data_IF_385556110983
#
_entry.id   IF_385556110983
#
_cell.length_a   1.000
_cell.length_b   1.000
_cell.length_c   1.000
_cell.angle_alpha   90.00
_cell.angle_beta   90.00
_cell.angle_gamma   90.00
#
_symmetry.space_group_name_H-M   'P 1'
#
loop_
_entity.id
_entity.type
_entity.pdbx_description
1 polymer ?
#
# COMPACT_ATOMS: atom_id res chain seq x y z
N UNK A 1 -5.52 61.96 18.68
CA UNK A 1 -6.16 62.05 20.58
C UNK A 1 -6.00 60.72 20.68
N UNK A 2 -5.39 60.22 21.50
CA UNK A 2 -4.85 58.81 22.12
C UNK A 2 -6.15 58.11 22.46
N UNK A 3 -6.49 56.44 21.57
CA UNK A 3 -7.33 55.97 22.14
C UNK A 3 -6.53 54.90 22.70
N UNK A 4 -6.90 54.82 24.07
CA UNK A 4 -6.66 53.52 25.01
C UNK A 4 -7.18 52.25 24.72
N UNK A 5 -5.82 51.01 24.87
CA UNK A 5 -6.54 49.71 24.35
C UNK A 5 -7.18 48.94 25.63
N UNK A 6 -8.02 48.52 25.17
CA UNK A 6 -9.06 47.32 26.40
C UNK A 6 -7.66 46.67 27.05
N UNK A 7 -8.23 46.18 28.47
CA UNK A 7 -7.22 44.99 28.94
C UNK A 7 -8.45 44.17 28.36
N UNK A 8 -7.50 42.87 27.76
CA UNK A 8 -8.13 41.48 28.00
C UNK A 8 -6.95 41.10 29.17
N UNK A 9 -7.95 40.19 30.39
CA UNK A 9 -7.04 39.11 31.20
C UNK A 9 -6.63 38.27 30.58
N UNK A 10 -5.67 37.44 30.02
CA UNK A 10 -5.41 36.17 29.75
C UNK A 10 -5.14 35.74 31.11
N UNK A 11 -5.97 34.48 31.23
CA UNK A 11 -5.60 33.21 32.07
C UNK A 11 -4.67 32.38 31.06
N UNK A 12 -3.16 32.30 32.11
CA UNK A 12 -2.12 31.38 31.46
C UNK A 12 -2.56 30.14 31.59
N UNK A 13 -2.84 29.38 31.03
CA UNK A 13 -3.00 27.96 30.89
C UNK A 13 -1.23 27.26 30.74
N UNK A 14 -0.62 27.22 31.67
CA UNK A 14 0.64 26.46 32.21
C UNK A 14 0.22 25.54 31.57
N UNK A 15 0.38 25.07 29.95
CA UNK A 15 0.65 23.12 29.60
C UNK A 15 1.82 22.82 29.41
N UNK A 16 1.65 21.85 31.20
CA UNK A 16 3.22 21.44 31.54
C UNK A 16 2.76 20.31 30.11
N UNK A 17 3.77 20.63 28.96
CA UNK A 17 4.82 19.72 28.13
C UNK A 17 5.20 18.79 28.36
N UNK A 18 4.70 17.41 28.69
CA UNK A 18 5.67 16.43 29.03
C UNK A 18 6.17 15.76 27.62
N UNK A 19 7.65 15.67 27.36
CA UNK A 19 8.05 15.53 27.01
C UNK A 19 8.29 14.15 27.14
N UNK A 20 7.29 13.52 26.63
CA UNK A 20 7.82 11.48 26.35
C UNK A 20 8.72 11.28 25.32
N UNK A 21 10.08 11.56 26.35
CA UNK A 21 11.29 10.82 25.31
C UNK A 21 11.41 9.62 25.59
N UNK A 22 10.37 8.27 24.71
CA UNK A 22 10.10 7.24 24.99
C UNK A 22 10.28 6.86 23.32
N UNK A 23 10.89 6.21 22.89
CA UNK A 23 10.99 5.46 21.52
C UNK A 23 10.33 4.39 21.83
N UNK A 24 9.73 4.48 21.38
CA UNK A 24 8.43 3.20 21.63
C UNK A 24 9.84 2.20 20.94
N UNK A 25 10.12 1.39 21.38
CA UNK A 25 11.09 0.00 20.78
C UNK A 25 9.78 -0.93 20.18
N UNK A 26 10.21 -0.58 18.49
CA UNK A 26 9.26 -1.11 17.93
C UNK A 26 9.09 -2.99 18.77
N UNK A 27 7.96 -3.64 18.51
CA UNK A 27 7.47 -4.83 19.23
C UNK A 27 8.49 -6.08 18.25
N UNK A 28 8.95 -6.52 19.40
CA UNK A 28 9.82 -7.63 19.00
C UNK A 28 8.95 -8.60 17.61
N UNK A 29 9.89 -9.02 16.54
CA UNK A 29 9.13 -10.30 15.88
C UNK A 29 8.93 -11.25 16.47
N UNK A 30 7.83 -12.14 16.33
CA UNK A 30 7.60 -13.15 16.89
C UNK A 30 8.50 -14.73 16.08
N UNK A 31 9.23 -14.46 14.53
CA UNK A 31 9.74 -15.24 13.88
C UNK A 31 10.09 -14.61 12.80
N UNK A 32 11.86 -14.44 12.40
CA UNK A 32 12.73 -13.66 11.55
C UNK A 32 13.36 -14.79 10.48
N UNK A 33 13.36 -14.69 9.21
CA UNK A 33 13.58 -15.86 8.40
C UNK A 33 14.17 -14.98 7.14
N UNK A 34 14.97 -14.25 7.16
CA UNK A 34 15.10 -13.52 5.87
C UNK A 34 15.71 -13.64 4.82
N UNK A 35 16.65 -15.10 4.59
CA UNK A 35 16.92 -15.96 3.59
C UNK A 35 15.47 -16.64 3.13
N UNK A 36 14.49 -16.88 3.79
CA UNK A 36 13.55 -17.37 3.04
C UNK A 36 12.38 -16.50 3.19
N UNK A 37 12.81 -15.37 2.77
CA UNK A 37 11.62 -13.87 3.01
C UNK A 37 10.50 -13.94 4.01
N UNK A 38 10.71 -14.22 5.01
CA UNK A 38 9.78 -14.58 6.67
C UNK A 38 9.98 -13.35 7.54
N UNK A 39 9.09 -12.68 7.68
CA UNK A 39 9.24 -11.58 8.83
C UNK A 39 7.74 -12.22 9.43
N UNK A 40 7.39 -12.65 10.50
CA UNK A 40 6.21 -12.14 11.33
C UNK A 40 6.60 -11.36 12.30
N UNK A 41 5.56 -10.75 12.60
CA UNK A 41 5.00 -9.49 13.05
C UNK A 41 5.07 -10.01 14.33
N UNK A 42 5.08 -8.59 15.53
CA UNK A 42 4.75 -9.06 17.17
C UNK A 42 2.80 -9.27 16.69
N UNK A 43 2.47 -10.12 17.99
CA UNK A 43 1.15 -10.34 18.53
C UNK A 43 0.31 -9.16 18.27
N UNK A 44 0.74 -7.92 18.76
CA UNK A 44 0.13 -6.60 18.97
C UNK A 44 -0.50 -5.69 17.67
N UNK A 45 0.42 -6.44 16.66
CA UNK A 45 0.94 -5.58 15.26
C UNK A 45 -0.11 -6.48 14.15
N UNK A 46 -0.34 -7.70 14.52
CA UNK A 46 -0.78 -8.53 13.43
C UNK A 46 -2.69 -8.60 13.33
N UNK A 47 -3.19 -7.32 14.15
CA UNK A 47 -4.60 -6.84 13.91
C UNK A 47 -4.47 -5.19 14.19
N UNK A 48 -5.10 -4.76 13.29
CA UNK A 48 -5.13 -2.99 13.64
C UNK A 48 -6.94 -2.52 12.66
N UNK A 49 -7.57 -1.23 13.16
CA UNK A 49 -8.27 -0.74 13.09
C UNK A 49 -7.79 0.08 11.80
N UNK A 50 -8.77 -0.03 10.37
CA UNK A 50 -9.11 1.14 9.54
C UNK A 50 -10.22 1.60 9.86
N UNK A 51 -10.51 3.16 10.04
CA UNK A 51 -11.57 3.78 9.64
C UNK A 51 -11.83 4.19 8.32
N UNK A 52 -13.03 3.81 7.78
CA UNK A 52 -13.50 4.19 6.20
C UNK A 52 -14.39 5.01 6.07
N UNK A 53 -14.60 6.08 5.33
CA UNK A 53 -15.83 7.02 5.46
C UNK A 53 -15.71 7.24 3.86
N UNK A 54 -16.89 7.44 3.01
CA UNK A 54 -17.14 7.92 1.79
C UNK A 54 -18.55 9.26 1.46
N UNK A 55 -17.95 10.16 0.51
CA UNK A 55 -18.99 11.17 0.35
C UNK A 55 -19.03 10.98 -1.22
N UNK A 56 -20.16 11.54 -1.78
CA UNK A 56 -20.35 11.49 -3.48
C UNK A 56 -21.16 12.72 -3.62
N UNK A 57 -20.67 13.24 -4.77
CA UNK A 57 -21.94 14.28 -5.27
C UNK A 57 -21.93 13.93 -7.10
N UNK A 58 -22.77 15.24 -7.77
CA UNK A 58 -23.34 14.03 -9.14
C UNK A 58 -21.59 13.94 -10.05
N UNK A 59 -20.58 14.28 -9.75
CA UNK A 59 -19.79 14.00 -10.56
C UNK A 59 -18.15 13.74 -9.88
N UNK A 60 -18.21 13.85 -8.37
CA UNK A 60 -16.75 12.93 -8.03
C UNK A 60 -17.66 12.33 -6.71
N UNK A 61 -16.72 11.39 -6.30
CA UNK A 61 -16.74 10.70 -4.76
C UNK A 61 -15.31 10.82 -4.25
N UNK A 62 -15.39 10.89 -2.93
CA UNK A 62 -14.71 10.93 -2.01
C UNK A 62 -14.15 10.14 -0.95
N UNK A 63 -13.33 9.07 -1.34
CA UNK A 63 -13.03 8.21 0.11
C UNK A 63 -11.87 8.83 1.31
N UNK A 64 -12.37 8.17 1.98
CA UNK A 64 -11.91 8.65 3.37
C UNK A 64 -11.17 8.06 4.46
N UNK A 65 -9.87 7.77 4.85
CA UNK A 65 -8.82 7.03 5.71
C UNK A 65 -8.59 7.97 7.04
N UNK A 66 -8.79 6.93 8.19
CA UNK A 66 -8.58 7.30 9.10
C UNK A 66 -7.63 6.05 9.51
N UNK A 67 -6.06 5.89 10.02
CA UNK A 67 -5.33 5.02 10.55
C UNK A 67 -4.78 5.88 11.84
N UNK A 68 -5.08 5.28 13.07
CA UNK A 68 -4.08 5.55 13.85
C UNK A 68 -2.39 4.71 14.28
N UNK A 69 -1.53 5.32 14.08
CA UNK A 69 0.26 4.62 14.55
C UNK A 69 0.57 5.53 14.81
N UNK A 70 1.58 5.05 16.08
CA UNK A 70 2.56 5.79 16.56
C UNK A 70 4.04 6.00 15.59
N UNK A 71 4.22 5.69 14.80
CA UNK A 71 5.09 5.40 13.89
C UNK A 71 4.73 5.19 12.82
N UNK A 72 4.23 6.85 11.81
CA UNK A 72 4.04 7.14 10.63
C UNK A 72 5.24 7.00 9.79
N UNK A 73 5.19 6.71 9.02
CA UNK A 73 6.42 6.71 7.85
C UNK A 73 6.14 7.55 6.39
N UNK A 74 6.32 8.49 6.08
CA UNK A 74 6.48 9.45 4.67
C UNK A 74 7.46 9.03 4.13
N UNK A 75 8.49 8.18 4.29
CA UNK A 75 10.18 8.23 4.04
C UNK A 75 10.20 7.26 2.98
N UNK A 76 10.87 7.19 1.77
CA UNK A 76 11.36 6.24 1.22
C UNK A 76 12.00 6.14 -0.06
N UNK A 77 13.57 5.49 0.88
CA UNK A 77 14.84 4.76 0.43
C UNK A 77 15.38 6.44 -0.22
N UNK A 78 16.55 6.28 -0.12
CA UNK A 78 18.20 7.03 -0.17
C UNK A 78 18.71 6.99 -0.94
N UNK A 79 19.46 7.90 -1.31
CA UNK A 79 21.32 7.83 -1.94
C UNK A 79 21.68 8.24 -0.66
N UNK A 80 22.64 8.04 -0.34
CA UNK A 80 23.88 8.33 0.70
C UNK A 80 25.46 8.00 0.21
N UNK A 81 25.95 9.39 0.11
CA UNK A 81 26.96 9.57 0.24
C UNK A 81 27.92 8.68 0.46
N UNK A 82 28.84 7.78 0.17
CA UNK A 82 29.57 7.00 0.95
C UNK A 82 31.10 6.78 0.37
N UNK A 83 32.17 7.11 0.79
CA UNK A 83 33.32 6.38 0.20
C UNK A 83 33.34 6.74 -1.04
N UNK A 84 33.11 8.04 -1.68
CA UNK A 84 33.46 7.94 -2.70
C UNK A 84 31.84 7.68 -4.26
N UNK A 85 30.69 6.85 -3.18
CA UNK A 85 29.87 6.37 -3.94
C UNK A 85 28.28 6.33 -3.62
N UNK A 86 27.51 6.13 -4.32
CA UNK A 86 25.99 6.70 -3.89
C UNK A 86 25.50 5.24 -3.56
N UNK A 87 25.63 5.18 -2.24
CA UNK A 87 24.74 4.01 -1.27
C UNK A 87 23.05 4.19 -1.55
N UNK A 88 22.45 2.88 -1.73
CA UNK A 88 21.17 2.76 -1.39
C UNK A 88 20.61 2.73 -0.41
N UNK A 89 19.97 3.56 0.92
CA UNK A 89 19.48 3.10 1.90
C UNK A 89 17.92 3.00 2.14
N UNK A 90 17.41 2.07 2.96
CA UNK A 90 15.85 1.98 3.01
C UNK A 90 15.38 0.48 1.59
N UNK A 91 14.99 -0.33 2.59
CA UNK A 91 14.11 -1.16 1.94
C UNK A 91 13.26 -1.84 2.62
N UNK A 92 12.22 -1.95 1.78
CA UNK A 92 10.47 -2.86 2.25
C UNK A 92 10.56 -4.11 2.28
N UNK A 93 11.56 -4.54 2.62
CA UNK A 93 11.37 -6.22 2.63
C UNK A 93 12.91 -6.76 2.76
N UNK A 94 12.62 -7.76 3.62
CA UNK A 94 11.66 -8.66 3.99
C UNK A 94 11.10 -8.04 5.77
N UNK A 95 10.41 -8.06 5.78
CA UNK A 95 9.98 -6.58 7.68
C UNK A 95 9.81 -5.29 7.09
N UNK A 96 9.96 -4.92 7.93
CA UNK A 96 9.69 -3.26 8.46
C UNK A 96 11.15 -2.93 7.64
N UNK A 97 11.79 -1.95 7.55
CA UNK A 97 13.07 -1.05 7.15
C UNK A 97 13.87 -0.91 8.63
N UNK A 98 15.29 -0.82 8.44
CA UNK A 98 15.63 -1.05 9.80
C UNK A 98 15.84 0.31 10.15
N UNK A 99 16.16 1.50 9.79
CA UNK A 99 15.95 2.79 9.56
C UNK A 99 15.13 3.55 9.39
N UNK A 100 13.52 2.89 9.24
CA UNK A 100 12.24 3.63 9.05
C UNK A 100 11.89 4.28 7.60
N UNK A 101 12.72 4.04 6.99
CA UNK A 101 13.25 4.86 5.65
C UNK A 101 12.18 4.23 4.33
N UNK A 102 10.82 3.29 4.76
CA UNK A 102 9.89 3.15 3.70
C UNK A 102 8.74 3.44 3.62
N UNK A 103 7.71 3.63 3.40
CA UNK A 103 6.67 4.80 3.31
C UNK A 103 5.29 3.27 3.80
N UNK A 104 4.84 4.45 4.29
CA UNK A 104 2.70 4.04 4.74
C UNK A 104 2.49 4.07 3.38
N UNK A 105 1.28 3.33 2.74
CA UNK A 105 0.67 2.94 1.66
C UNK A 105 -0.92 2.59 2.71
N UNK A 106 -1.84 3.44 1.86
CA UNK A 106 -3.42 3.06 2.07
C UNK A 106 -3.78 2.42 0.47
N UNK A 107 -4.02 1.29 0.37
CA UNK A 107 -4.81 0.79 -1.05
C UNK A 107 -5.99 0.47 -0.81
N UNK A 108 -6.72 0.61 -1.82
CA UNK A 108 -8.47 -0.12 -1.86
C UNK A 108 -8.21 -0.69 -3.42
N UNK A 109 -8.50 -2.04 -3.23
CA UNK A 109 -9.46 -2.46 -4.45
C UNK A 109 -10.81 -2.42 -4.99
N UNK A 110 -11.24 -2.14 -6.12
CA UNK A 110 -12.97 -1.88 -6.61
C UNK A 110 -12.89 -2.69 -7.65
N UNK A 111 -14.20 -3.43 -7.60
CA UNK A 111 -15.05 -3.91 -8.63
C UNK A 111 -16.23 -3.47 -8.55
N UNK A 112 -17.00 -3.39 -9.99
CA UNK A 112 -18.07 -3.43 -9.96
C UNK A 112 -18.89 -4.70 -10.49
N UNK A 113 -18.51 -5.98 -10.01
CA UNK A 113 -19.29 -6.99 -9.88
C UNK A 113 -19.32 -8.11 -11.18
N UNK A 114 -17.97 -7.60 -11.79
CA UNK A 114 -17.66 -8.10 -13.21
C UNK A 114 -16.16 -8.63 -12.86
N UNK A 115 -15.74 -9.26 -11.81
CA UNK A 115 -15.33 -10.20 -11.47
C UNK A 115 -15.96 -10.82 -10.22
N UNK A 116 -16.05 -12.20 -10.80
CA UNK A 116 -16.48 -13.19 -10.32
C UNK A 116 -15.47 -13.59 -8.74
N UNK A 117 -16.53 -13.69 -7.79
CA UNK A 117 -16.59 -14.28 -6.62
C UNK A 117 -15.46 -13.16 -6.25
N UNK A 118 -14.89 -11.78 -6.15
CA UNK A 118 -14.60 -11.10 -5.56
C UNK A 118 -14.82 -10.58 -4.51
N UNK A 119 -16.06 -10.35 -4.18
CA UNK A 119 -17.02 -10.27 -3.31
C UNK A 119 -17.16 -11.33 -2.14
N UNK A 120 -16.04 -12.38 -2.32
CA UNK A 120 -17.00 -13.18 -1.70
C UNK A 120 -15.09 -13.62 -0.99
N UNK A 121 -14.09 -13.54 -1.97
CA UNK A 121 -12.42 -14.01 -1.58
C UNK A 121 -12.30 -12.46 -0.94
N UNK A 122 -12.33 -11.56 -2.26
CA UNK A 122 -11.13 -9.89 -1.50
C UNK A 122 -9.61 -10.67 -2.27
N UNK A 123 -8.86 -9.83 -1.80
CA UNK A 123 -7.65 -9.95 -2.14
C UNK A 123 -6.54 -11.29 -2.30
N UNK A 124 -7.70 -12.55 -1.88
CA UNK A 124 -6.16 -13.97 -1.74
C UNK A 124 -6.67 -14.37 -3.10
N UNK A 125 -7.68 -13.64 -3.97
CA UNK A 125 -7.69 -14.40 -5.36
C UNK A 125 -7.19 -13.99 -6.02
N UNK A 126 -6.07 -12.69 -5.51
CA UNK A 126 -5.32 -12.12 -6.18
C UNK A 126 -3.56 -12.54 -5.81
N UNK A 127 -3.51 -13.33 -4.92
CA UNK A 127 -2.33 -14.03 -4.02
C UNK A 127 -1.82 -15.26 -4.91
N UNK A 128 -0.75 -15.67 -5.59
CA UNK A 128 -0.56 -16.94 -5.48
C UNK A 128 0.67 -17.02 -5.64
N UNK A 129 1.21 -18.48 -5.49
CA UNK A 129 2.56 -19.06 -5.44
C UNK A 129 3.27 -18.49 -6.54
N UNK A 130 4.83 -18.41 -6.36
CA UNK A 130 5.66 -17.88 -7.15
C UNK A 130 5.79 -16.50 -7.03
N UNK A 131 5.23 -15.79 -6.52
CA UNK A 131 4.92 -13.73 -6.24
C UNK A 131 6.19 -13.67 -5.63
N UNK A 132 6.45 -12.67 -6.13
CA UNK A 132 7.94 -11.77 -5.39
C UNK A 132 7.36 -11.75 -3.58
N UNK A 133 8.68 -11.85 -2.85
CA UNK A 133 8.49 -11.60 -1.46
C UNK A 133 7.59 -12.79 -0.84
N UNK A 134 7.03 -13.94 -1.07
CA UNK A 134 6.66 -15.32 -1.07
C UNK A 134 7.80 -15.84 -0.57
N UNK A 135 7.97 -17.00 0.03
CA UNK A 135 9.24 -18.27 0.58
C UNK A 135 9.12 -18.85 -1.03
N UNK A 136 8.19 -18.99 -1.74
CA UNK A 136 8.07 -20.07 -2.80
C UNK A 136 8.23 -19.18 -4.46
N UNK A 137 8.98 -17.81 -3.93
CA UNK A 137 8.81 -16.47 -5.04
C UNK A 137 9.65 -17.13 -6.14
N UNK A 138 8.78 -17.30 -7.29
CA UNK A 138 9.49 -17.45 -8.63
C UNK A 138 10.99 -16.98 -9.01
N UNK A 139 11.73 -17.58 -9.39
CA UNK A 139 13.35 -17.17 -9.97
C UNK A 139 13.10 -16.30 -10.96
N UNK A 140 14.21 -15.08 -10.94
CA UNK A 140 13.66 -14.07 -11.65
C UNK A 140 14.74 -14.45 -12.90
N UNK A 141 15.37 -15.37 -13.61
CA UNK A 141 15.92 -15.68 -14.75
C UNK A 141 14.64 -16.16 -15.78
N UNK A 142 13.95 -17.16 -14.71
CA UNK A 142 12.65 -17.83 -14.89
C UNK A 142 11.87 -16.66 -15.57
N UNK A 143 11.56 -15.89 -14.53
CA UNK A 143 10.15 -14.56 -15.14
C UNK A 143 11.11 -13.80 -16.29
N UNK A 144 12.36 -13.73 -16.13
CA UNK A 144 12.79 -13.23 -17.50
C UNK A 144 13.07 -13.93 -18.62
N UNK A 145 12.97 -15.14 -18.71
CA UNK A 145 12.71 -15.86 -19.74
C UNK A 145 11.17 -16.48 -20.59
N UNK A 146 9.88 -15.64 -19.66
CA UNK A 146 8.98 -16.32 -19.87
C UNK A 146 8.75 -15.25 -21.27
N UNK A 147 7.87 -15.96 -22.37
CA UNK A 147 7.38 -14.68 -23.38
C UNK A 147 6.94 -13.49 -23.06
N UNK A 148 5.65 -13.87 -22.58
CA UNK A 148 4.81 -12.33 -22.01
C UNK A 148 5.59 -11.41 -21.05
N UNK A 149 5.69 -11.93 -19.88
CA UNK A 149 5.89 -11.79 -18.47
C UNK A 149 7.35 -10.86 -18.71
N UNK A 150 8.26 -11.92 -18.90
CA UNK A 150 9.67 -11.58 -19.32
C UNK A 150 10.11 -10.63 -20.56
N UNK A 151 9.90 -11.19 -22.01
CA UNK A 151 10.13 -10.64 -22.93
C UNK A 151 9.17 -9.18 -23.27
N UNK A 152 7.99 -9.86 -23.17
CA UNK A 152 7.01 -8.44 -23.77
C UNK A 152 6.95 -7.43 -22.64
N UNK A 153 6.90 -7.64 -21.66
CA UNK A 153 6.42 -6.91 -20.23
C UNK A 153 7.79 -6.21 -19.34
N UNK A 154 9.12 -7.20 -19.66
CA UNK A 154 9.91 -6.82 -19.11
C UNK A 154 9.96 -6.83 -17.60
N UNK A 155 9.56 -7.93 -17.23
CA UNK A 155 9.10 -8.23 -15.59
C UNK A 155 10.75 -9.04 -15.20
N UNK A 156 10.86 -9.23 -13.91
CA UNK A 156 11.70 -10.14 -13.63
C UNK A 156 11.09 -10.89 -12.11
N UNK A 157 9.81 -10.41 -11.93
CA UNK A 157 9.18 -11.14 -10.66
C UNK A 157 7.44 -10.90 -11.29
N UNK A 158 6.80 -11.63 -10.49
CA UNK A 158 5.72 -12.14 -10.20
C UNK A 158 4.87 -10.94 -9.26
N UNK A 159 3.59 -10.81 -9.73
CA UNK A 159 2.95 -9.72 -8.65
C UNK A 159 1.17 -10.31 -8.91
N UNK A 160 0.66 -9.71 -7.90
CA UNK A 160 -0.94 -9.93 -8.16
C UNK A 160 -1.16 -10.05 -9.58
N UNK A 161 -2.44 -10.82 -9.67
CA UNK A 161 -3.05 -11.41 -11.22
C UNK A 161 -4.65 -11.81 -10.88
N UNK A 162 -5.13 -11.89 -11.60
CA UNK A 162 -6.61 -12.63 -11.69
C UNK A 162 -6.74 -13.61 -12.38
N UNK A 163 -7.09 -15.05 -11.77
CA UNK A 163 -7.17 -16.55 -12.14
C UNK A 163 -7.52 -16.64 -13.28
N UNK A 164 -8.39 -15.86 -13.69
CA UNK A 164 -9.43 -16.20 -14.85
C UNK A 164 -8.12 -15.64 -16.49
N UNK A 165 -7.32 -15.02 -16.20
CA UNK A 165 -5.94 -14.63 -16.89
C UNK A 165 -5.36 -15.26 -17.43
N UNK A 166 -5.58 -16.68 -16.56
CA UNK A 166 -4.54 -17.70 -17.10
C UNK A 166 -5.06 -18.85 -17.79
N UNK A 167 -4.37 -19.63 -18.72
CA UNK A 167 -5.37 -20.97 -19.18
C UNK A 167 -4.85 -22.20 -18.60
N UNK A 168 -5.49 -22.14 -17.18
CA UNK A 168 -5.71 -23.06 -16.30
C UNK A 168 -7.02 -23.36 -15.25
N UNK A 169 -7.12 -24.36 -14.87
CA UNK A 169 -8.08 -24.81 -13.69
C UNK A 169 -7.71 -23.81 -12.63
N UNK A 170 -8.23 -23.77 -11.72
CA UNK A 170 -7.68 -22.61 -10.12
C UNK A 170 -7.21 -23.45 -9.25
N UNK A 171 -7.00 -25.01 -8.88
CA UNK A 171 -6.17 -25.51 -8.69
C UNK A 171 -4.43 -25.88 -9.15
N UNK A 172 -4.81 -25.34 -10.57
CA UNK A 172 -4.12 -25.34 -11.20
C UNK A 172 -3.11 -24.21 -11.62
N UNK A 173 -3.75 -23.00 -11.49
CA UNK A 173 -3.50 -21.35 -11.92
C UNK A 173 -2.10 -21.44 -11.24
N UNK A 174 -1.39 -20.44 -12.60
CA UNK A 174 -0.19 -20.96 -12.12
C UNK A 174 0.46 -19.75 -12.90
N UNK A 175 1.63 -18.97 -12.33
CA UNK A 175 1.81 -17.51 -12.95
C UNK A 175 2.53 -17.37 -14.22
N UNK A 176 3.13 -19.08 -15.42
CA UNK A 176 3.55 -19.00 -16.67
C UNK A 176 2.50 -19.52 -17.49
N UNK A 177 1.37 -19.55 -17.21
CA UNK A 177 -0.06 -19.79 -17.83
C UNK A 177 -0.88 -19.28 -18.09
N UNK A 178 -0.12 -17.82 -18.56
CA UNK A 178 -1.01 -16.61 -19.29
C UNK A 178 -1.89 -16.95 -20.62
N UNK A 179 -2.91 -16.55 -20.30
CA UNK A 179 -3.43 -16.15 -21.60
C UNK A 179 -2.79 -15.69 -22.52
N UNK A 180 -3.80 -15.64 -24.58
CA UNK A 180 -3.19 -14.54 -25.23
C UNK A 180 -3.32 -13.76 -24.94
N UNK A 181 -2.53 -12.84 -25.63
CA UNK A 181 -2.61 -11.32 -25.84
C UNK A 181 -4.23 -10.80 -26.05
N UNK A 182 -4.63 -11.48 -27.02
CA UNK A 182 -6.10 -11.24 -27.77
C UNK A 182 -7.17 -11.59 -26.38
N UNK A 183 -7.25 -12.91 -26.15
CA UNK A 183 -7.80 -13.22 -24.29
C UNK A 183 -7.69 -12.02 -23.24
N UNK A 184 -6.51 -11.81 -23.27
CA UNK A 184 -6.23 -10.39 -22.04
C UNK A 184 -6.83 -9.42 -22.52
N UNK A 185 -7.05 -8.80 -23.63
CA UNK A 185 -7.50 -7.61 -24.27
C UNK A 185 -9.49 -8.46 -24.13
N UNK A 186 -9.47 -9.07 -24.21
CA UNK A 186 -11.25 -9.40 -24.26
C UNK A 186 -11.56 -9.53 -22.75
N UNK A 187 -10.79 -9.61 -22.27
CA UNK A 187 -10.61 -9.68 -20.71
C UNK A 187 -10.95 -8.30 -20.39
N UNK A 188 -10.14 -7.37 -20.58
CA UNK A 188 -10.22 -5.90 -20.30
C UNK A 188 -11.45 -5.16 -21.07
N UNK A 189 -11.75 -5.56 -21.85
CA UNK A 189 -13.18 -4.72 -22.63
C UNK A 189 -14.28 -5.40 -22.10
N UNK A 190 -14.53 -6.72 -21.28
CA UNK A 190 -15.14 -7.25 -20.88
C UNK A 190 -15.28 -6.60 -18.97
N UNK A 191 -14.84 -5.68 -18.93
CA UNK A 191 -14.47 -5.06 -17.43
C UNK A 191 -13.61 -6.27 -16.32
N UNK A 192 -13.46 -7.35 -16.95
CA UNK A 192 -12.34 -8.01 -15.92
C UNK A 192 -11.23 -7.38 -15.55
N UNK A 193 -11.49 -6.67 -13.98
CA UNK A 193 -9.99 -6.27 -13.80
C UNK A 193 -10.65 -5.59 -12.10
N UNK A 194 -9.77 -5.64 -11.58
CA UNK A 194 -9.60 -4.89 -10.23
C UNK A 194 -8.84 -3.38 -10.00
N UNK A 195 -9.97 -2.43 -10.22
CA UNK A 195 -9.65 -1.01 -9.63
C UNK A 195 -8.67 -0.96 -8.88
N UNK A 196 -7.21 -0.03 -8.68
CA UNK A 196 -6.46 -0.57 -7.42
C UNK A 196 -5.89 1.04 -7.57
N UNK A 197 -6.26 1.88 -6.39
CA UNK A 197 -6.26 2.82 -5.82
C UNK A 197 -5.13 2.82 -5.03
N UNK A 198 -3.64 3.42 -5.05
CA UNK A 198 -2.78 3.62 -3.94
C UNK A 198 -2.11 4.75 -3.36
N UNK A 199 -3.02 5.01 -2.17
CA UNK A 199 -1.88 6.65 -1.68
C UNK A 199 -0.77 6.18 -1.42
N UNK A 200 0.09 6.81 -1.23
CA UNK A 200 1.41 6.41 -0.75
C UNK A 200 2.22 7.59 0.01
N UNK A 201 2.19 7.77 1.14
CA UNK A 201 3.07 9.12 1.92
C UNK A 201 4.01 9.42 1.44
N UNK A 202 5.26 9.03 0.49
CA UNK A 202 5.94 9.43 -0.03
C UNK A 202 6.29 10.05 -1.42
N UNK A 203 6.04 8.40 -2.29
CA UNK A 203 5.68 8.46 -3.86
C UNK A 203 4.66 9.13 -4.45
N UNK A 204 3.76 9.41 -3.85
CA UNK A 204 2.56 10.09 -4.39
C UNK A 204 1.55 11.15 -3.81
N UNK A 205 1.54 11.52 -2.31
CA UNK A 205 1.34 12.45 -1.55
C UNK A 205 1.83 13.52 -1.51
N UNK A 206 2.87 13.94 -1.90
CA UNK A 206 3.59 15.29 -1.69
C UNK A 206 3.40 16.14 -3.18
N UNK A 207 2.86 15.10 -4.13
CA UNK A 207 2.82 15.86 -5.34
C UNK A 207 1.43 15.91 -5.84
N UNK A 208 0.07 15.72 -4.49
CA UNK A 208 -0.73 16.02 -4.25
C UNK A 208 -2.29 14.57 -5.10
N UNK A 209 -1.23 13.90 -5.42
CA UNK A 209 -2.20 12.75 -6.12
C UNK A 209 -1.74 10.89 -4.96
N UNK A 210 -2.63 9.86 -5.31
CA UNK A 210 -2.50 8.70 -5.48
C UNK A 210 -2.25 8.28 -6.75
N UNK A 211 -1.94 6.89 -6.68
CA UNK A 211 -1.48 6.02 -8.05
C UNK A 211 -2.05 5.38 -8.38
N UNK A 212 -2.70 5.59 -9.46
CA UNK A 212 -3.78 4.59 -9.88
C UNK A 212 -3.51 3.63 -10.66
N UNK A 213 -3.84 2.33 -10.33
CA UNK A 213 -3.58 1.15 -11.11
C UNK A 213 -4.29 -0.07 -11.27
N UNK A 214 -4.60 -0.92 -11.79
CA UNK A 214 -5.80 -1.78 -12.14
C UNK A 214 -4.76 -3.50 -11.74
N UNK A 215 -5.63 -4.84 -11.15
CA UNK A 215 -5.24 -5.90 -11.59
C UNK A 215 -5.77 -6.72 -12.29
N UNK A 216 -5.55 -6.97 -13.61
CA UNK A 216 -5.62 -8.22 -14.51
C UNK A 216 -4.84 -9.61 -14.53
N UNK A 217 -3.73 -9.64 -15.77
CA UNK A 217 -3.04 -10.45 -15.66
C UNK A 217 -1.52 -10.56 -15.11
N UNK A 218 -1.39 -9.02 -14.53
CA UNK A 218 -0.02 -8.43 -13.83
C UNK A 218 -1.33 -7.55 -12.72
N UNK A 219 -0.32 -6.71 -11.75
CA UNK A 219 -0.76 -5.92 -11.34
C UNK A 219 0.08 -4.94 -12.08
N UNK A 220 -1.08 -3.63 -13.10
CA UNK A 220 -0.16 -2.88 -13.90
C UNK A 220 -0.73 -1.48 -13.79
N UNK A 221 0.02 -0.69 -14.83
CA UNK A 221 -0.15 1.18 -13.99
C UNK A 221 -1.52 0.98 -15.13
N UNK A 222 -2.13 1.80 -14.90
CA UNK A 222 -3.40 2.51 -15.46
C UNK A 222 -2.63 3.45 -16.69
N UNK A 223 -3.50 3.94 -17.44
CA UNK A 223 -3.13 4.76 -18.66
C UNK A 223 -2.26 5.90 -18.06
N UNK A 224 -1.02 6.26 -18.88
CA UNK A 224 -0.77 7.34 -18.70
C UNK A 224 0.68 7.89 -17.42
N UNK A 225 1.32 8.95 -17.24
CA UNK A 225 2.33 9.27 -16.26
C UNK A 225 2.44 8.59 -14.66
N UNK A 226 3.40 8.15 -14.47
CA UNK A 226 2.71 7.95 -12.41
C UNK A 226 3.30 9.02 -11.97
N UNK A 227 3.35 9.29 -10.41
CA UNK A 227 3.69 10.27 -9.84
C UNK A 227 5.05 10.46 -9.20
N UNK A 228 6.11 9.53 -9.82
CA UNK A 228 7.29 8.96 -9.58
C UNK A 228 8.22 8.19 -10.84
N UNK A 229 9.32 8.65 -10.33
CA UNK A 229 10.76 7.56 -11.44
C UNK A 229 11.86 7.58 -9.99
N UNK A 230 13.13 6.70 -10.98
CA UNK A 230 13.50 7.15 -10.09
C UNK A 230 14.64 7.96 -10.32
N UNK A 231 15.10 8.07 -9.21
CA UNK A 231 16.32 9.26 -9.26
C UNK A 231 17.86 8.73 -9.40
N UNK A 232 18.18 8.30 -10.75
CA UNK A 232 19.29 7.38 -10.96
C UNK A 232 19.55 8.02 -13.08
N UNK A 233 20.70 7.98 -12.94
CA UNK A 233 21.32 7.98 -14.21
C UNK A 233 22.08 6.65 -14.59
N UNK A 234 21.70 5.72 -14.84
CA UNK A 234 22.40 4.15 -15.36
C UNK A 234 23.13 4.60 -16.24
N UNK A 235 23.50 5.24 -17.34
CA UNK A 235 24.74 5.50 -18.12
C UNK A 235 26.10 6.49 -17.13
N UNK A 236 25.97 7.14 -16.06
CA UNK A 236 26.48 7.91 -15.48
C UNK A 236 26.64 7.76 -13.77
N UNK A 237 26.23 6.32 -13.41
CA UNK A 237 25.98 5.89 -12.15
C UNK A 237 25.96 6.93 -10.58
N UNK A 238 25.08 7.72 -10.87
CA UNK A 238 24.75 8.67 -9.94
C UNK A 238 23.22 9.02 -10.39
N UNK A 239 22.55 9.76 -9.41
CA UNK A 239 21.61 10.37 -9.11
C UNK A 239 21.63 11.38 -10.34
N UNK A 240 20.05 11.38 -11.05
CA UNK A 240 19.90 12.40 -11.72
C UNK A 240 20.03 13.80 -11.62
N UNK A 241 19.17 14.26 -9.80
CA UNK A 241 18.62 15.24 -9.78
C UNK A 241 19.22 15.54 -8.03
N UNK A 242 19.54 16.80 -8.04
CA UNK A 242 19.86 17.05 -6.62
C UNK A 242 18.56 18.19 -6.37
N UNK A 243 18.67 18.36 -5.07
CA UNK A 243 17.71 19.62 -4.66
C UNK A 243 18.55 21.10 -4.98
N UNK A 244 17.03 21.63 -5.88
CA UNK A 244 17.56 23.30 -5.71
C UNK A 244 17.79 24.51 -4.86
N UNK A 245 19.07 24.44 -4.35
CA UNK A 245 19.31 25.22 -3.23
C UNK A 245 18.89 26.79 -3.58
N UNK A 246 18.43 27.36 -4.41
CA UNK A 246 17.74 28.80 -4.78
C UNK A 246 16.18 28.53 -4.09
N UNK A 247 15.53 27.01 -4.19
CA UNK A 247 14.21 27.17 -3.75
C UNK A 247 14.22 26.56 -1.84
N UNK A 248 15.22 25.36 -2.05
CA UNK A 248 15.12 24.65 -0.63
C UNK A 248 16.23 25.11 0.33
N UNK A 249 17.37 26.10 -0.05
CA UNK A 249 18.47 26.26 1.04
C UNK A 249 19.40 26.03 0.77
N UNK A 250 19.42 24.35 0.13
CA UNK A 250 20.58 23.27 0.31
C UNK A 250 20.42 22.82 -0.74
N UNK A 251 21.97 21.90 -1.37
CA UNK A 251 21.46 20.74 -1.99
C UNK A 251 21.51 19.28 -1.83
N UNK A 252 21.70 18.72 -0.48
CA UNK A 252 21.33 17.61 -0.44
C UNK A 252 20.83 17.93 1.34
N UNK A 253 20.07 16.74 2.27
CA UNK A 253 19.82 16.30 2.99
C UNK A 253 20.77 16.21 4.16
N UNK A 254 20.47 16.55 5.66
CA UNK A 254 21.24 16.16 6.33
C UNK A 254 21.11 14.44 6.56
N UNK A 255 22.19 13.43 6.86
CA UNK A 255 22.02 12.07 7.49
C UNK A 255 21.63 11.86 8.58
N UNK A 256 22.19 13.05 9.30
CA UNK A 256 22.21 12.49 11.23
C UNK A 256 20.40 12.46 11.39
N UNK A 257 19.77 13.87 10.70
CA UNK A 257 18.26 14.37 10.74
C UNK A 257 17.44 13.10 10.15
N UNK A 258 18.31 12.37 8.88
CA UNK A 258 17.55 11.37 8.01
C UNK A 258 17.38 10.14 8.68
N UNK A 259 18.38 9.92 9.40
CA UNK A 259 18.14 8.70 10.30
C UNK A 259 17.21 8.78 11.53
N UNK A 260 17.55 10.36 11.95
CA UNK A 260 16.59 10.33 13.20
C UNK A 260 15.48 10.59 13.10
N UNK A 261 14.59 10.48 12.16
CA UNK A 261 13.80 10.72 10.99
C UNK A 261 12.58 11.96 11.67
N UNK A 262 13.70 12.93 12.00
CA UNK A 262 13.60 14.11 11.88
C UNK A 262 12.96 15.43 10.64
N UNK A 263 13.08 14.73 9.43
CA UNK A 263 12.32 15.57 8.50
C UNK A 263 10.76 15.39 8.79
N UNK A 264 9.69 16.48 9.08
CA UNK A 264 8.96 16.43 9.20
C UNK A 264 8.04 16.94 7.66
N UNK A 265 6.50 16.62 7.57
CA UNK A 265 6.21 16.47 6.58
C UNK A 265 5.83 17.84 6.02
N UNK A 266 5.71 19.21 6.53
CA UNK A 266 6.61 20.34 6.11
C UNK A 266 7.89 21.14 5.82
N UNK A 267 8.80 19.62 5.66
CA UNK A 267 10.16 19.47 5.28
C UNK A 267 10.69 19.03 3.82
N UNK A 268 11.75 18.60 3.02
CA UNK A 268 11.80 18.61 1.90
C UNK A 268 11.97 17.05 2.24
N UNK A 269 11.57 16.48 2.54
CA UNK A 269 11.78 15.14 2.67
C UNK A 269 11.90 14.67 1.48
N UNK A 270 11.42 14.90 0.24
CA UNK A 270 11.24 14.54 -0.71
C UNK A 270 12.10 14.97 -1.63
N UNK A 271 12.08 14.79 -3.33
CA UNK A 271 12.72 15.48 -4.32
C UNK A 271 11.27 15.56 -5.89
N UNK A 272 11.17 16.48 -5.86
CA UNK A 272 10.36 17.16 -6.90
C UNK A 272 10.41 17.73 -8.39
N UNK A 273 10.15 17.54 -9.46
CA UNK A 273 10.71 18.36 -10.40
C UNK A 273 9.99 20.32 -10.14
N UNK A 274 9.37 20.84 -9.06
CA UNK A 274 9.54 21.89 -8.25
C UNK A 274 10.52 22.36 -7.64
N UNK A 275 11.17 21.72 -7.40
CA UNK A 275 12.46 21.72 -6.19
C UNK A 275 13.83 21.08 -6.34
N UNK A 276 13.89 20.69 -7.84
CA UNK A 276 15.22 20.01 -8.39
C UNK A 276 15.50 20.56 -9.26
N UNK A 277 17.08 20.52 -9.37
CA UNK A 277 17.58 20.54 -10.98
C UNK A 277 18.73 19.58 -10.91
N UNK A 278 19.22 19.30 -12.20
CA UNK A 278 20.12 18.16 -13.11
C UNK A 278 21.08 18.38 -11.97
N UNK A 279 21.69 16.83 -11.57
CA UNK A 279 22.75 16.88 -10.40
C UNK A 279 23.67 17.56 -11.26
N UNK A 280 25.36 18.12 -10.20
CA UNK A 280 26.01 18.84 -10.23
C UNK A 280 26.86 17.98 -10.37
N UNK A 281 27.50 16.96 -10.78
CA UNK A 281 28.96 16.07 -10.49
C UNK A 281 30.19 17.15 -9.91
N UNK A 282 29.84 18.71 -10.64
CA UNK A 282 31.71 19.10 -9.68
C UNK A 282 31.16 19.89 -8.50
N UNK A 283 30.13 19.66 -8.38
CA UNK A 283 29.95 19.87 -6.52
C UNK A 283 31.20 18.82 -5.70
N UNK A 284 31.45 19.72 -4.77
CA UNK A 284 32.44 18.71 -3.70
C UNK A 284 31.05 17.90 -2.63
N UNK A 285 30.66 17.38 -3.07
CA UNK A 285 29.79 15.87 -2.32
C UNK A 285 30.51 15.51 -1.24
N UNK A 286 29.68 15.78 -0.28
CA UNK A 286 30.18 15.26 1.27
C UNK A 286 29.82 14.17 1.50
N UNK A 287 30.68 12.78 3.00
CA UNK A 287 30.44 12.03 3.04
C UNK A 287 29.17 12.20 4.24
N UNK A 288 27.78 11.54 3.63
CA UNK A 288 27.05 11.46 4.60
C UNK A 288 25.87 12.54 3.45
N UNK A 289 26.16 13.22 2.63
CA UNK A 289 24.96 14.00 1.55
C UNK A 289 24.20 12.83 0.92
N UNK A 290 22.78 13.30 1.10
CA UNK A 290 21.82 12.32 1.41
C UNK A 290 20.68 13.14 -0.04
N UNK A 291 20.24 12.50 -0.88
CA UNK A 291 19.63 12.96 -2.11
C UNK A 291 18.27 11.66 -1.75
N UNK A 292 16.85 11.93 -2.25
CA UNK A 292 15.90 11.00 -2.38
C UNK A 292 15.90 10.35 -3.47
N UNK A 293 15.55 8.63 -3.27
CA UNK A 293 16.29 7.69 -4.24
C UNK A 293 14.53 7.52 -5.49
N UNK A 294 13.72 8.52 -5.06
CA UNK A 294 12.76 9.07 -5.75
C UNK A 294 12.51 10.41 -6.20
N UNK A 295 12.36 10.32 -7.67
CA UNK A 295 11.94 11.71 -8.17
C UNK A 295 10.86 11.77 -8.26
N UNK A 296 9.67 12.40 -7.79
CA UNK A 296 8.46 12.81 -8.12
C UNK A 296 7.84 14.07 -8.92
N UNK A 297 7.00 14.02 -9.80
CA UNK A 297 6.68 14.61 -10.67
C UNK A 297 4.84 14.51 -10.90
N UNK A 298 4.54 15.46 -11.58
CA UNK A 298 3.37 15.49 -11.90
C UNK A 298 2.55 14.26 -12.56
N UNK A 299 1.50 13.46 -12.21
CA UNK A 299 0.71 11.95 -12.82
C UNK A 299 -0.01 12.88 -13.93
N UNK A 300 -0.04 12.16 -15.00
CA UNK A 300 -1.44 12.14 -16.11
C UNK A 300 -1.79 11.48 -16.38
N UNK A 301 -3.02 11.03 -17.06
CA UNK A 301 -3.83 10.21 -17.49
C UNK A 301 -4.70 9.60 -16.49
N UNK A 302 -4.96 8.49 -16.71
CA UNK A 302 -5.72 7.69 -15.95
C UNK A 302 -5.40 7.32 -14.76
N UNK A 303 -4.06 7.64 -15.15
CA UNK A 303 -2.88 7.06 -13.68
C UNK A 303 -2.60 8.18 -12.53
N UNK A 304 -3.02 9.37 -13.01
CA UNK A 304 -3.08 10.64 -11.90
C UNK A 304 -4.14 11.18 -11.81
N UNK A 305 -5.37 10.56 -12.34
CA UNK A 305 -7.33 10.96 -12.14
C UNK A 305 -7.69 10.74 -10.33
N UNK A 306 -6.83 10.84 -9.87
CA UNK A 306 -6.99 10.22 -8.09
C UNK A 306 -5.89 11.13 -7.38
N UNK A 307 -6.78 12.38 -6.85
CA UNK A 307 -6.19 13.74 -6.25
C UNK A 307 -5.98 12.86 -4.26
N UNK A 308 -5.27 13.54 -4.28
CA UNK A 308 -5.07 13.19 -2.42
C UNK A 308 -4.29 14.10 -1.67
N UNK A 309 -4.98 14.21 -0.23
CA UNK A 309 -5.21 15.62 0.46
C UNK A 309 -5.14 13.95 1.45
N UNK A 310 -4.99 15.91 2.75
CA UNK A 310 -5.01 15.22 3.98
C UNK A 310 -3.23 15.46 4.78
N UNK A 311 -3.12 14.01 6.12
CA UNK A 311 -1.70 14.15 6.08
C UNK A 311 -1.73 13.11 7.37
N UNK A 312 -0.54 12.86 8.35
CA UNK A 312 -0.76 12.78 9.66
C UNK A 312 -0.59 13.53 10.59
N UNK A 313 -1.63 13.27 11.42
CA UNK A 313 -1.69 14.39 12.24
C UNK A 313 -2.43 13.83 13.82
N UNK A 314 -2.14 14.38 14.69
CA UNK A 314 -3.01 13.54 16.19
C UNK A 314 -2.82 12.23 16.41
N UNK A 315 -1.47 11.52 15.68
CA UNK A 315 -1.56 10.27 16.53
C UNK A 315 -2.12 9.37 14.72
N UNK A 316 -2.31 9.78 13.77
CA UNK A 316 -3.35 9.04 12.47
C UNK A 316 -2.91 9.80 11.62
N UNK A 317 -3.06 8.97 10.16
CA UNK A 317 -3.40 9.22 9.11
C UNK A 317 -4.36 9.30 8.73
N UNK A 318 -4.67 10.92 8.17
CA UNK A 318 -6.31 11.15 8.34
C UNK A 318 -5.87 11.83 6.65
N UNK A 319 -6.54 10.83 5.61
CA UNK A 319 -6.28 10.90 3.88
C UNK A 319 -7.74 10.91 3.48
N UNK A 320 -7.94 12.29 2.39
CA UNK A 320 -8.81 11.69 1.74
C UNK A 320 -8.23 11.89 -0.17
N UNK A 321 -9.16 10.72 -0.66
CA UNK A 321 -8.85 10.42 -1.89
C UNK A 321 -9.81 10.76 -3.20
N UNK A 322 -10.10 11.61 -4.06
CA UNK A 322 -11.45 12.55 -4.69
C UNK A 322 -11.01 11.68 -6.29
N UNK A 323 -11.79 11.21 -6.93
CA UNK A 323 -12.02 11.11 -8.16
C UNK A 323 -13.12 11.59 -8.66
N UNK A 324 -13.39 11.61 -10.28
CA UNK A 324 -14.18 11.55 -10.87
C UNK A 324 -15.40 10.26 -10.84
N UNK A 325 -16.77 10.07 -10.63
CA UNK A 325 -17.93 8.97 -10.78
C UNK A 325 -17.48 8.19 -11.83
N UNK A 326 -17.31 9.35 -13.05
CA UNK A 326 -17.21 8.16 -14.39
C UNK A 326 -15.51 8.13 -14.44
N UNK A 327 -15.41 6.79 -15.36
CA UNK A 327 -13.99 6.10 -15.23
C UNK A 327 -13.18 7.29 -16.10
N UNK A 328 -11.60 7.73 -15.85
CA UNK A 328 -11.01 8.39 -16.47
C UNK A 328 -10.50 7.47 -17.60
N UNK A 329 -10.64 6.21 -17.65
CA UNK A 329 -10.52 5.10 -18.87
C UNK A 329 -11.21 3.39 -18.51
N UNK A 330 -12.19 3.69 -18.80
CA UNK A 330 -13.01 1.99 -18.50
C UNK A 330 -12.33 1.28 -18.79
N UNK A 331 -11.24 1.24 -19.44
CA UNK A 331 -9.98 -0.12 -19.77
C UNK A 331 -9.20 -0.30 -18.98
N UNK A 332 -9.20 0.33 -17.51
CA UNK A 332 -8.56 0.43 -16.34
C UNK A 332 -8.81 0.88 -15.00
N UNK A 333 -10.46 1.57 -15.09
CA UNK A 333 -10.69 2.08 -14.06
C UNK A 333 -12.12 1.79 -13.94
N UNK A 334 -12.50 1.67 -12.52
CA UNK A 334 -14.89 1.28 -13.01
C UNK A 334 -15.33 2.47 -13.06
N UNK A 335 -16.56 2.81 -13.37
CA UNK A 335 -17.32 3.99 -13.48
C UNK A 335 -18.36 3.56 -12.36
N UNK A 336 -18.50 4.74 -11.21
CA UNK A 336 -19.32 4.61 -10.30
C UNK A 336 -20.38 5.33 -10.51
N UNK A 337 -21.91 4.72 -9.93
CA UNK A 337 -23.60 5.49 -10.25
C UNK A 337 -24.11 5.81 -8.89
N UNK A 338 -24.60 6.95 -9.02
CA UNK A 338 -26.08 7.23 -7.85
C UNK A 338 -26.57 5.47 -7.82
N UNK A 339 -26.87 5.15 -6.50
CA UNK A 339 -27.62 3.59 -6.34
C UNK A 339 -26.76 2.56 -6.57
N UNK A 340 -25.46 2.54 -7.28
CA UNK A 340 -24.57 1.77 -7.69
C UNK A 340 -24.01 1.13 -6.08
N UNK A 341 -23.70 -0.19 -5.93
CA UNK A 341 -23.29 -1.50 -5.36
C UNK A 341 -21.81 -1.78 -5.69
N UNK A 342 -20.94 -1.47 -5.06
CA UNK A 342 -19.40 -2.33 -5.42
C UNK A 342 -18.55 -2.89 -4.18
N UNK A 343 -18.01 -4.23 -5.05
CA UNK A 343 -16.76 -5.17 -3.98
C UNK A 343 -15.71 -3.98 -4.01
N UNK A 344 -15.54 -3.73 -2.40
CA UNK A 344 -13.85 -3.47 -1.94
C UNK A 344 -13.05 -3.94 -1.23
N UNK A 345 -11.86 -3.94 -1.08
CA UNK A 345 -10.86 -4.87 -0.30
C UNK A 345 -9.39 -3.97 0.20
N UNK A 346 -9.26 -3.41 1.59
CA UNK A 346 -8.28 -2.74 2.00
C UNK A 346 -6.99 -3.38 2.24
N UNK A 347 -6.37 -2.49 2.00
CA UNK A 347 -4.35 -2.98 2.37
C UNK A 347 -3.85 -1.55 3.38
N UNK A 348 -3.12 -1.84 3.98
CA UNK A 348 -2.71 -0.80 4.82
C UNK A 348 -1.13 -1.72 4.57
N UNK A 349 -0.18 -0.66 4.07
CA UNK A 349 1.31 -1.14 4.68
C UNK A 349 1.70 0.15 5.44
N UNK A 350 2.43 -0.47 6.61
CA UNK A 350 2.47 0.79 8.20
C UNK A 350 4.16 -0.18 8.62
N UNK A 351 4.63 0.46 9.46
CA UNK A 351 5.97 0.28 10.19
C UNK A 351 6.86 0.11 9.38
N UNK A 352 7.39 1.25 8.57
CA UNK A 352 7.71 0.99 7.41
C UNK A 352 8.60 -0.25 6.14
N UNK A 353 7.19 -0.80 5.89
CA UNK A 353 7.19 -2.41 5.33
C UNK A 353 6.81 -1.86 3.87
N UNK A 354 7.01 -3.28 3.13
CA UNK A 354 6.98 -3.36 2.12
C UNK A 354 6.56 -4.80 1.48
N UNK A 355 6.00 -4.59 0.33
CA UNK A 355 5.52 -6.27 -0.53
C UNK A 355 4.53 -6.58 0.34
N UNK A 356 5.10 -8.07 0.37
CA UNK A 356 3.77 -8.93 0.96
C UNK A 356 3.71 -8.34 2.82
N UNK A 357 3.98 -7.41 3.13
CA UNK A 357 3.87 -7.14 4.84
C UNK A 357 3.50 -6.11 4.93
N UNK A 358 1.75 -6.55 5.11
CA UNK A 358 0.99 -5.82 5.09
C UNK A 358 -0.39 -5.92 5.80
N UNK A 359 -1.46 -5.52 6.62
CA UNK A 359 -2.79 -5.21 6.79
C UNK A 359 -3.50 -5.74 5.91
N UNK A 360 -4.65 -6.69 5.63
CA UNK A 360 -5.50 -6.81 4.71
C UNK A 360 -6.88 -6.43 5.50
N UNK A 361 -7.82 -6.01 5.17
CA UNK A 361 -9.66 -6.28 4.93
C UNK A 361 -10.03 -7.18 4.66
N UNK A 362 -11.17 -8.23 5.38
CA UNK A 362 -11.99 -8.66 4.58
C UNK A 362 -12.67 -8.27 3.42
N UNK A 363 -13.27 -8.35 2.27
CA UNK A 363 -14.13 -7.32 1.52
C UNK A 363 -15.47 -7.27 2.06
N UNK A 364 -15.54 -5.29 1.40
CA UNK A 364 -16.81 -4.96 1.84
C UNK A 364 -17.56 -4.58 0.72
N UNK A 365 -18.55 -4.12 0.83
CA UNK A 365 -19.51 -3.65 0.39
C UNK A 365 -19.40 -2.00 0.25
N UNK A 366 -19.47 -1.11 -0.86
CA UNK A 366 -19.64 0.35 -0.90
C UNK A 366 -20.52 0.66 -1.81
N UNK A 367 -21.80 1.10 -1.56
CA UNK A 367 -22.66 1.68 -1.62
C UNK A 367 -22.48 3.51 -2.11
N UNK A 368 -22.97 3.63 -3.20
CA UNK A 368 -23.58 5.56 -3.23
C UNK A 368 -24.77 5.61 -2.66
N UNK A 369 -25.41 5.80 -1.66
CA UNK A 369 -26.22 6.06 -1.25
C UNK A 369 -27.31 4.63 -1.16
N UNK A 370 -26.60 3.47 -0.70
CA UNK A 370 -27.40 2.73 -0.56
C UNK A 370 -27.17 2.19 1.01
N UNK A 371 -28.06 2.40 1.89
CA UNK A 371 -28.02 2.08 3.03
C UNK A 371 -27.75 0.29 3.86
N UNK A 372 -27.71 -0.46 3.01
CA UNK A 372 -28.17 -1.10 3.13
C UNK A 372 -25.89 -2.17 3.06
N UNK A 373 -25.59 -1.26 2.34
CA UNK A 373 -24.02 -1.61 1.89
C UNK A 373 -23.27 -1.51 3.50
N UNK A 374 -22.01 -2.00 3.26
CA UNK A 374 -21.11 -2.25 5.19
C UNK A 374 -20.33 -0.95 4.93
N UNK A 375 -19.64 0.11 3.67
CA UNK A 375 -19.91 1.31 3.68
C UNK A 375 -20.39 2.16 2.79
N UNK A 376 -21.31 2.86 3.71
CA UNK A 376 -22.27 4.05 2.58
C UNK A 376 -21.41 5.29 2.00
N UNK A 377 -21.61 5.10 1.31
CA UNK A 377 -20.90 6.92 0.35
C UNK A 377 -22.17 8.08 0.27
N UNK A 378 -22.15 8.95 1.56
CA UNK A 378 -23.13 9.48 1.15
C UNK A 378 -23.31 10.49 0.45
N UNK A 379 -24.59 10.88 0.23
CA UNK A 379 -24.44 12.02 -1.02
C UNK A 379 -24.99 13.27 -0.80
N UNK A 380 -23.90 14.56 -1.35
CA UNK A 380 -24.00 16.04 -0.56
C UNK A 380 -23.87 16.78 -1.85
N UNK A 381 -24.50 17.89 -1.61
CA UNK A 381 -25.08 18.75 -2.61
C UNK A 381 -24.06 19.83 -2.70
N UNK A 382 -22.57 20.07 -1.88
CA UNK A 382 -21.58 20.46 -2.24
C UNK A 382 -20.54 20.50 -2.17
N UNK A 383 -19.40 21.08 -1.57
CA UNK A 383 -18.29 20.41 -1.56
C UNK A 383 -17.88 19.62 -0.50
N UNK A 384 -17.09 18.49 -1.57
CA UNK A 384 -17.06 17.04 -0.61
C UNK A 384 -15.83 17.07 0.66
N UNK A 385 -14.76 17.97 0.52
CA UNK A 385 -13.97 18.34 1.31
C UNK A 385 -14.71 18.96 2.98
N UNK A 386 -15.36 19.37 2.70
CA UNK A 386 -16.30 19.83 4.36
C UNK A 386 -17.55 19.19 4.66
N UNK A 387 -17.70 18.26 3.80
CA UNK A 387 -18.91 17.24 4.44
C UNK A 387 -18.62 16.60 5.57
N UNK A 388 -19.55 16.62 6.09
CA UNK A 388 -19.56 15.57 7.42
C UNK A 388 -19.73 13.94 6.82
N UNK A 389 -18.41 13.02 7.38
CA UNK A 389 -18.78 11.52 6.96
C UNK A 389 -19.04 10.25 8.06
N UNK A 390 -19.63 9.73 7.83
CA UNK A 390 -20.15 8.40 8.45
C UNK A 390 -18.76 7.90 8.59
N UNK A 391 -18.32 6.98 9.50
CA UNK A 391 -17.33 6.35 9.48
C UNK A 391 -17.59 4.70 10.18
N UNK A 392 -16.77 3.74 8.81
CA UNK A 392 -17.38 2.54 8.97
C UNK A 392 -15.58 1.62 9.53
N UNK A 393 -15.81 0.97 10.90
CA UNK A 393 -14.67 0.41 11.52
C UNK A 393 -14.26 -0.30 10.63
N UNK A 394 -12.59 -0.68 9.98
CA UNK A 394 -12.56 -2.07 9.03
C UNK A 394 -11.48 -2.57 9.80
N UNK A 395 -11.45 -3.92 10.03
CA UNK A 395 -10.60 -4.37 10.74
C UNK A 395 -10.00 -5.32 9.53
N UNK A 396 -8.39 -4.67 9.71
CA UNK A 396 -7.41 -5.21 8.96
C UNK A 396 -6.17 -6.17 9.76
N UNK A 397 -6.10 -6.97 8.89
CA UNK A 397 -4.74 -8.06 9.84
C UNK A 397 -4.31 -8.58 8.94
N UNK A 398 -2.84 -9.21 9.39
CA UNK A 398 -1.72 -9.84 8.56
C UNK A 398 -2.24 -11.36 8.24
N UNK A 399 -1.88 -11.13 6.94
CA UNK A 399 -2.46 -12.31 6.19
C UNK A 399 -1.86 -13.30 5.66
N UNK A 400 -0.07 -13.58 6.07
CA UNK A 400 0.58 -14.34 5.90
C UNK A 400 0.86 -14.64 4.43
N UNK A 401 1.15 -15.82 4.43
CA UNK A 401 1.38 -16.74 2.56
C UNK A 401 0.23 -17.14 2.25
N UNK A 402 -1.14 -17.73 2.35
CA UNK A 402 -2.23 -17.93 1.77
C UNK A 402 -2.19 -17.13 0.77
N UNK A 403 -2.09 -18.46 -0.06
CA UNK A 403 -2.40 -18.19 -1.69
C UNK A 403 -4.07 -18.85 -2.41
N UNK A 404 -4.09 -18.30 -3.73
CA UNK A 404 -5.15 -19.13 -3.88
C UNK A 404 -5.06 -20.25 -4.84
N UNK A 405 -4.06 -21.04 -4.94
CA UNK A 405 -3.74 -22.52 -4.87
C UNK A 405 -4.26 -23.08 -3.82
N UNK A 406 -3.39 -22.66 -2.21
CA UNK A 406 -3.62 -23.27 -1.12
C UNK A 406 -4.90 -23.35 -1.07
N UNK A 407 -6.16 -22.42 -1.01
CA UNK A 407 -7.60 -22.19 -1.23
C UNK A 407 -8.06 -22.91 -1.86
N UNK A 408 -7.67 -23.32 -3.12
CA UNK A 408 -8.62 -24.35 -4.19
C UNK A 408 -8.13 -25.58 -4.39
N UNK A 409 -7.06 -26.07 -3.18
CA UNK A 409 -6.47 -27.65 -3.69
C UNK A 409 -7.25 -28.65 -2.75
N UNK A 410 -7.33 -29.80 -3.32
CA UNK A 410 -7.99 -31.05 -2.91
C UNK A 410 -8.24 -31.69 -1.55
N UNK A 411 -7.04 -31.04 -0.69
CA UNK A 411 -7.24 -31.02 0.70
C UNK A 411 -7.53 -30.26 1.54
N UNK A 412 -8.16 -28.91 1.06
CA UNK A 412 -8.68 -27.98 1.67
C UNK A 412 -10.27 -28.17 1.86
N UNK A 413 -10.74 -28.20 3.11
CA UNK A 413 -11.86 -28.55 3.46
C UNK A 413 -13.12 -27.82 2.91
N UNK A 414 -13.33 -26.69 2.92
CA UNK A 414 -13.69 -25.68 2.15
C UNK A 414 -13.36 -25.58 0.30
N UNK A 415 -12.89 -26.54 -0.30
CA UNK A 415 -12.37 -26.01 -1.70
C UNK A 415 -14.02 -25.99 -2.50
N UNK A 416 -15.13 -27.29 -2.38
CA UNK A 416 -16.03 -26.69 -3.82
C UNK A 416 -17.03 -25.47 -3.56
N UNK A 417 -17.07 -25.24 -2.25
CA UNK A 417 -17.80 -24.37 -1.50
C UNK A 417 -17.24 -22.93 -1.83
N UNK A 418 -15.38 -22.29 -2.21
CA UNK A 418 -14.72 -21.49 -2.35
C UNK A 418 -14.81 -21.29 -4.11
N UNK A 419 -14.41 -22.42 -4.87
CA UNK A 419 -14.98 -22.78 -6.16
C UNK A 419 -16.53 -22.29 -6.38
N UNK A 420 -17.65 -22.78 -6.35
CA UNK A 420 -18.89 -22.45 -6.40
C UNK A 420 -18.98 -21.09 -5.89
N UNK A 421 -18.23 -20.61 -5.09
CA UNK A 421 -18.98 -18.78 -4.63
C UNK A 421 -19.95 -19.10 -3.29
N UNK A 422 -19.76 -20.11 -2.82
CA UNK A 422 -20.64 -20.78 -2.06
C UNK A 422 -20.68 -19.97 0.10
N UNK A 423 -18.79 -20.44 0.03
CA UNK A 423 -18.84 -19.98 1.60
C UNK A 423 -17.64 -18.63 0.49
N UNK A 424 -17.62 -17.25 1.33
CA UNK A 424 -17.16 -15.80 1.57
C UNK A 424 -16.26 -16.24 2.98
N UNK A 425 -15.09 -15.65 2.64
CA UNK A 425 -14.37 -14.87 3.72
C UNK A 425 -14.51 -14.98 4.75
N UNK A 426 -15.76 -13.94 5.07
CA UNK A 426 -16.82 -13.86 5.79
C UNK A 426 -17.23 -14.54 6.44
N UNK A 427 -17.96 -15.12 6.05
CA UNK A 427 -18.53 -16.62 6.61
C UNK A 427 -17.44 -17.71 6.23
N UNK A 428 -16.36 -17.81 6.71
CA UNK A 428 -15.71 -18.67 7.40
C UNK A 428 -15.32 -18.75 8.87
N UNK A 429 -15.72 -19.74 9.48
CA UNK A 429 -15.70 -20.04 11.17
C UNK A 429 -14.70 -19.66 12.28
N UNK A 430 -13.85 -18.62 11.31
CA UNK A 430 -12.92 -17.95 12.10
C UNK A 430 -12.85 -16.06 12.58
N UNK A 431 -12.86 -15.79 13.53
CA UNK A 431 -12.72 -14.49 13.64
C UNK A 431 -11.23 -14.02 13.15
N UNK A 432 -11.42 -12.72 13.16
CA UNK A 432 -10.45 -12.02 12.81
C UNK A 432 -9.07 -12.19 13.30
N UNK A 433 -8.96 -12.29 14.46
CA UNK A 433 -7.92 -13.15 15.33
C UNK A 433 -7.34 -14.71 14.99
N UNK A 434 -8.34 -15.22 14.89
CA UNK A 434 -8.14 -16.69 14.86
C UNK A 434 -7.69 -16.82 13.16
N UNK A 435 -8.35 -15.86 12.21
CA UNK A 435 -7.52 -15.93 10.81
C UNK A 435 -6.30 -15.32 10.68
N UNK A 436 -5.57 -14.58 11.72
CA UNK A 436 -3.93 -13.61 11.73
C UNK A 436 -3.27 -15.01 12.41
N UNK A 437 -4.03 -15.46 13.65
CA UNK A 437 -3.00 -16.73 13.97
C UNK A 437 -3.29 -17.63 13.15
N UNK A 438 -3.93 -18.20 12.49
CA UNK A 438 -3.90 -19.27 11.01
C UNK A 438 -2.83 -18.60 10.17
N UNK A 439 -2.83 -17.28 9.58
CA UNK A 439 -2.33 -17.35 8.45
C UNK A 439 -0.62 -17.25 9.16
N UNK A 440 -0.16 -17.02 10.51
CA UNK A 440 0.92 -17.01 11.14
C UNK A 440 1.78 -18.66 11.10
N UNK A 441 0.19 -19.50 11.84
CA UNK A 441 0.93 -21.16 11.72
C UNK A 441 0.38 -21.45 10.31
N UNK A 442 -0.27 -21.20 9.51
CA UNK A 442 0.16 -21.52 7.63
C UNK A 442 1.52 -21.51 7.21
N UNK A 443 2.61 -19.98 8.01
CA UNK A 443 3.42 -19.73 7.14
C UNK A 443 4.89 -20.33 7.93
N UNK A 444 4.19 -20.71 9.53
CA UNK A 444 5.32 -21.69 10.62
C UNK A 444 5.46 -23.49 9.54
N UNK A 445 4.17 -23.65 9.68
CA UNK A 445 3.90 -24.80 8.48
C UNK A 445 4.81 -25.04 7.59
N UNK A 446 4.82 -24.50 6.39
CA UNK A 446 5.55 -23.82 5.43
C UNK A 446 7.27 -24.19 5.37
N UNK A 447 7.45 -23.13 6.39
CA UNK A 447 8.49 -23.31 6.70
C UNK A 447 9.28 -24.63 7.48
N UNK A 448 8.58 -25.64 7.84
CA UNK A 448 8.69 -27.10 8.54
C UNK A 448 9.25 -26.50 9.99
N UNK A 449 8.93 -25.49 10.79
CA UNK A 449 8.88 -24.96 11.95
C UNK A 449 7.66 -25.52 12.50
N UNK A 450 8.02 -26.52 13.42
CA UNK A 450 6.78 -27.02 14.66
C UNK A 450 6.38 -26.40 15.18
N UNK A 451 5.65 -25.74 15.78
CA UNK A 451 4.93 -24.63 16.80
C UNK A 451 5.89 -25.81 18.16
N UNK A 452 7.19 -24.37 18.84
CA UNK A 452 7.38 -24.67 19.80
C UNK A 452 6.26 -25.14 21.17
N UNK A 453 6.84 -26.36 22.12
CA UNK A 453 5.47 -26.90 22.82
C UNK A 453 6.01 -25.75 23.39
N UNK A 454 5.23 -24.50 23.42
CA UNK A 454 5.24 -23.48 24.78
C UNK A 454 4.65 -24.05 25.98
N UNK A 455 5.56 -24.77 26.89
CA UNK A 455 5.14 -24.71 28.74
C UNK A 455 4.17 -25.68 29.19
N UNK A 456 4.47 -26.77 28.64
CA UNK A 456 3.78 -28.43 29.22
C UNK A 456 4.69 -29.16 30.13
N UNK A 457 5.69 -28.33 30.69
CA UNK A 457 6.40 -28.52 31.65
C UNK A 457 6.26 -27.64 33.05
N UNK A 458 4.95 -27.54 33.51
CA UNK A 458 5.09 -26.73 34.74
C UNK A 458 4.16 -27.38 35.14
N UNK A 459 3.34 -28.53 35.42
CA UNK A 459 2.57 -29.33 36.05
C UNK A 459 2.64 -30.77 36.50
N UNK A 460 3.73 -31.67 36.35
CA UNK A 460 4.37 -32.78 36.64
C UNK A 460 5.37 -32.92 37.53
N UNK A 461 5.06 -32.62 39.40
CA UNK A 461 5.51 -33.27 40.32
C UNK A 461 5.03 -32.57 41.86
#
# INVERSE_FOLDING_TARGET
MKHQPLHLSGTVFTVLAMTVTGSALAAEPEFVDEARNVYIPAQEERLRTLRVGAVYNDEHIQIRYEFETDNPSWYHQYWIFEDGEWIRYGRGSPGPDPHGLYEDRISMMLDDGSVPHFGEHGAYMTVHEGMRTLTDAADGEAVRAHPVLGEDMGRSDVRKYLPGSRDAADDEVSWDKLKSDDEIQALREQGYFLDLWQWRAHRSHPVGHADNNYVLHYRLNSEGQGPFTDNWDDKAERPAWMFNPGITGFKAMDRQRLMDRDYGQDDWYYLSEEIAVPFDPNHDWQEGDVLPQRFLRQPTGSRGAIAASGGYEEGAWRIHLTRTLEAPNPLDSKSLEDGGSYQVAFAVHTDASGARWHLVSHPQTLGLGVDDADIVAQRVEGDLDTAEVEWTELQVYYPGQITWQWLNRDDHPGREAIEEGDIGIREIHLTLEEIAAFSVAFERQKLGVQPEDDDREEHRD
#
